data_IF_132983103409
#
_entry.id   IF_132983103409
#
_cell.length_a   1.000
_cell.length_b   1.000
_cell.length_c   1.000
_cell.angle_alpha   90.00
_cell.angle_beta   90.00
_cell.angle_gamma   90.00
#
_symmetry.space_group_name_H-M   'P 1'
#
loop_
_entity.id
_entity.type
_entity.pdbx_description
1 polymer ?
#
# COMPACT_ATOMS: atom_id res chain seq x y z
N UNK A 1 7.40 38.10 -12.42
CA UNK A 1 5.72 37.84 -11.42
C UNK A 1 6.06 35.95 -10.90
N UNK A 2 5.89 35.91 -9.69
CA UNK A 2 5.47 34.62 -9.00
C UNK A 2 4.20 34.28 -9.92
N UNK A 3 4.04 32.92 -10.15
CA UNK A 3 2.87 32.04 -10.92
C UNK A 3 1.91 32.09 -9.34
N UNK A 4 0.43 31.87 -9.88
CA UNK A 4 -0.47 31.48 -8.67
C UNK A 4 0.00 30.33 -8.10
N UNK A 5 -0.50 30.14 -7.13
CA UNK A 5 0.25 28.73 -6.40
C UNK A 5 -1.07 27.62 -6.73
N UNK A 6 -0.78 26.79 -7.78
CA UNK A 6 -1.48 25.80 -8.27
C UNK A 6 -1.77 24.48 -7.31
N UNK A 7 -2.09 24.27 -6.70
CA UNK A 7 -2.24 23.25 -5.95
C UNK A 7 -2.48 21.57 -7.25
N UNK A 8 -1.60 21.24 -6.90
CA UNK A 8 -1.61 19.81 -7.95
C UNK A 8 -1.70 18.83 -7.26
N UNK A 9 -2.89 18.13 -7.26
CA UNK A 9 -2.53 16.87 -6.35
C UNK A 9 -2.19 15.90 -7.03
N UNK A 10 -2.11 14.74 -6.73
CA UNK A 10 -1.53 13.30 -7.81
C UNK A 10 -2.50 12.60 -7.79
N UNK A 11 -3.74 13.20 -6.85
CA UNK A 11 -4.80 11.96 -6.97
C UNK A 11 -6.20 12.83 -5.99
N UNK A 12 -6.82 12.39 -7.26
CA UNK A 12 -8.55 13.29 -6.58
C UNK A 12 -9.04 12.97 -5.35
N UNK A 13 -9.41 11.80 -5.41
CA UNK A 13 -9.62 10.63 -3.92
C UNK A 13 -8.43 9.35 -3.91
N UNK A 14 -8.75 8.43 -2.92
CA UNK A 14 -8.56 7.15 -2.82
C UNK A 14 -9.20 6.23 -3.65
N UNK A 15 -10.40 6.23 -4.26
CA UNK A 15 -10.78 5.67 -5.47
C UNK A 15 -10.12 5.86 -6.45
N UNK A 16 -9.94 7.37 -6.75
CA UNK A 16 -9.08 7.23 -8.49
C UNK A 16 -7.47 7.18 -7.74
N UNK A 17 -6.83 6.68 -6.87
CA UNK A 17 -5.54 6.13 -6.53
C UNK A 17 -5.67 4.92 -6.80
N UNK A 18 -6.24 3.98 -6.56
CA UNK A 18 -7.24 2.71 -6.86
C UNK A 18 -7.09 2.14 -8.41
N UNK A 19 -7.68 3.29 -8.47
CA UNK A 19 -8.16 2.75 -10.22
C UNK A 19 -6.83 3.20 -10.93
N UNK A 20 -5.56 4.39 -10.84
CA UNK A 20 -4.94 4.37 -11.74
C UNK A 20 -3.72 3.23 -11.12
N UNK A 21 -3.59 2.76 -9.74
CA UNK A 21 -2.95 1.46 -9.23
C UNK A 21 -3.29 0.07 -10.69
N UNK A 22 -4.71 -0.10 -10.27
CA UNK A 22 -5.15 -1.25 -11.29
C UNK A 22 -4.52 -0.92 -12.55
N UNK A 23 -5.06 0.12 -12.90
CA UNK A 23 -4.46 0.17 -13.89
C UNK A 23 -2.84 -0.05 -14.47
N UNK A 24 -2.28 0.80 -14.10
CA UNK A 24 -0.82 0.69 -14.27
C UNK A 24 -0.06 -1.32 -13.39
N UNK A 25 -1.17 -1.57 -13.34
CA UNK A 25 0.18 -2.69 -12.25
C UNK A 25 -0.79 -3.80 -12.53
N UNK A 26 -1.93 -3.89 -13.69
CA UNK A 26 -3.03 -4.96 -13.91
C UNK A 26 -2.29 -6.40 -14.00
N UNK A 27 -1.69 -6.45 -14.91
CA UNK A 27 -0.51 -8.06 -15.07
C UNK A 27 0.08 -8.00 -13.90
N UNK A 28 0.51 -7.53 -13.38
CA UNK A 28 1.09 -7.76 -11.70
C UNK A 28 0.20 -8.07 -10.65
N UNK A 29 -0.61 -7.32 -10.54
CA UNK A 29 -1.99 -7.67 -9.77
C UNK A 29 -2.81 -8.94 -9.95
N UNK A 30 -2.97 -9.35 -11.15
CA UNK A 30 -3.54 -10.48 -11.48
C UNK A 30 -2.90 -11.95 -10.89
N UNK A 31 -1.36 -11.55 -10.61
CA UNK A 31 -0.43 -12.73 -10.53
C UNK A 31 -0.63 -13.49 -9.18
N UNK A 32 -1.17 -12.33 -8.09
CA UNK A 32 -1.10 -13.13 -6.50
C UNK A 32 -1.95 -13.91 -6.09
N UNK A 33 -1.81 -14.37 -5.31
CA UNK A 33 -2.60 -15.80 -4.69
C UNK A 33 -3.77 -14.95 -4.00
N UNK A 34 -3.55 -13.65 -3.17
CA UNK A 34 -3.71 -13.15 -2.14
C UNK A 34 -3.51 -11.72 -2.30
N UNK A 35 -4.75 -10.88 -1.99
CA UNK A 35 -4.54 -9.41 -1.96
C UNK A 35 -5.21 -8.78 -0.21
N UNK A 36 -4.15 -8.41 0.14
CA UNK A 36 -4.08 -8.51 1.55
C UNK A 36 -4.87 -6.40 1.81
N UNK A 37 -5.46 -6.27 2.24
CA UNK A 37 -5.87 -4.86 2.55
C UNK A 37 -5.63 -4.14 3.63
N UNK A 38 -4.85 -3.26 3.89
CA UNK A 38 -4.94 -2.59 5.29
C UNK A 38 -5.81 -1.75 5.46
N UNK A 39 -6.73 -1.76 6.72
CA UNK A 39 -7.72 -1.48 6.95
C UNK A 39 -7.47 -0.19 8.42
N UNK A 40 -8.01 0.69 8.11
CA UNK A 40 -8.78 1.36 7.52
C UNK A 40 -9.17 2.23 6.66
N UNK A 41 -7.00 2.60 6.11
CA UNK A 41 -6.59 3.33 5.01
C UNK A 41 -6.41 3.26 3.80
N UNK A 42 -6.93 1.70 3.66
CA UNK A 42 -7.10 1.28 1.94
C UNK A 42 -8.74 0.43 1.60
N UNK A 43 -9.16 0.93 2.13
CA UNK A 43 -10.75 0.64 2.01
C UNK A 43 -11.17 0.95 0.68
N UNK A 44 -11.05 2.14 0.17
CA UNK A 44 -11.71 2.71 -1.10
C UNK A 44 -10.74 2.33 -2.30
N UNK A 45 -9.64 2.33 -1.75
CA UNK A 45 -8.35 2.03 -3.07
C UNK A 45 -8.84 0.26 -3.09
N UNK A 46 -9.21 0.13 -2.48
CA UNK A 46 -9.13 -1.73 -2.51
C UNK A 46 -10.58 -1.71 -3.31
N UNK A 47 -11.51 -0.99 -3.55
CA UNK A 47 -12.89 -1.17 -4.40
C UNK A 47 -12.48 -1.39 -6.03
N UNK A 48 -11.36 -0.85 -6.51
CA UNK A 48 -11.14 -1.02 -7.89
C UNK A 48 -10.32 -2.06 -7.55
N UNK A 49 -9.83 -2.88 -6.89
CA UNK A 49 -9.22 -4.16 -6.99
C UNK A 49 -10.14 -5.21 -7.20
N UNK A 50 -11.21 -5.02 -5.91
CA UNK A 50 -12.37 -6.07 -5.84
C UNK A 50 -13.32 -5.58 -7.51
N UNK A 51 -13.45 -4.61 -8.23
CA UNK A 51 -14.04 -4.24 -9.20
C UNK A 51 -13.42 -5.33 -10.59
N UNK A 52 -12.04 -4.90 -10.71
CA UNK A 52 -11.30 -5.05 -12.08
C UNK A 52 -10.53 -6.25 -11.54
N UNK A 53 -10.17 -7.50 -10.69
CA UNK A 53 -9.46 -8.39 -10.98
C UNK A 53 -10.40 -9.27 -9.55
N UNK A 54 -10.01 -11.03 -10.01
CA UNK A 54 -10.57 -12.13 -9.34
C UNK A 54 -9.63 -12.52 -8.26
N UNK A 55 -8.49 -11.76 -8.49
CA UNK A 55 -7.93 -12.35 -6.98
C UNK A 55 -8.34 -12.78 -5.37
N UNK A 56 -8.34 -12.94 -5.02
CA UNK A 56 -8.81 -12.86 -3.23
C UNK A 56 -8.33 -11.94 -2.59
N UNK A 57 -8.92 -11.69 -1.87
CA UNK A 57 -9.24 -10.29 -1.07
C UNK A 57 -9.18 -10.51 0.29
N UNK A 58 -8.23 -10.00 1.37
CA UNK A 58 -8.39 -10.70 2.79
C UNK A 58 -8.41 -9.08 3.64
N UNK A 59 -8.65 -8.63 4.58
CA UNK A 59 -9.01 -7.36 5.27
C UNK A 59 -7.69 -7.36 6.47
N UNK A 60 -7.11 -6.90 6.93
CA UNK A 60 -5.85 -6.56 7.63
C UNK A 60 -6.22 -5.24 8.58
N UNK A 61 -7.08 -5.41 9.82
CA UNK A 61 -7.54 -4.63 10.35
C UNK A 61 -6.59 -3.80 11.39
N UNK A 62 -5.45 -2.54 11.26
CA UNK A 62 -4.52 -1.74 11.86
C UNK A 62 -5.07 -1.69 13.10
N UNK A 63 -4.63 -1.83 14.11
CA UNK A 63 -4.90 -1.05 15.60
C UNK A 63 -3.97 -0.04 15.79
N UNK A 64 -3.98 0.93 16.89
CA UNK A 64 -3.44 1.87 17.65
C UNK A 64 -3.13 1.54 19.12
N UNK A 65 -2.21 1.78 19.89
CA UNK A 65 -2.04 1.70 21.33
C UNK A 65 -1.33 2.42 21.75
N UNK A 66 -0.90 2.71 23.28
CA UNK A 66 -0.33 4.32 23.47
C UNK A 66 1.56 3.75 23.28
N UNK A 67 1.60 2.51 22.74
CA UNK A 67 2.70 2.87 22.13
C UNK A 67 3.03 2.46 20.63
N UNK A 68 1.89 2.48 20.12
CA UNK A 68 2.23 2.21 18.66
C UNK A 68 1.08 1.32 17.71
N UNK A 69 1.83 0.87 17.03
CA UNK A 69 0.82 0.25 15.84
C UNK A 69 0.86 -1.28 16.11
N UNK A 70 -0.51 -1.73 15.85
CA UNK A 70 -0.86 -3.02 16.85
C UNK A 70 -1.29 -3.84 15.53
N UNK A 71 -0.09 -4.60 15.03
CA UNK A 71 -0.44 -5.71 13.66
C UNK A 71 -1.01 -6.65 13.79
N UNK A 72 -2.19 -6.90 13.79
CA UNK A 72 -3.00 -8.70 14.32
C UNK A 72 -2.02 -9.51 12.84
N UNK A 73 -2.41 -10.56 13.62
CA UNK A 73 -0.98 -11.50 12.61
C UNK A 73 -2.03 -12.61 11.82
N UNK A 74 -2.12 -12.50 10.46
CA UNK A 74 -2.49 -13.45 9.49
C UNK A 74 -2.22 -14.85 9.60
N UNK A 75 -2.87 -15.78 9.46
CA UNK A 75 -3.06 -17.37 9.24
C UNK A 75 -3.46 -17.48 8.06
N UNK A 76 -3.48 -18.69 7.58
CA UNK A 76 -3.00 -19.10 6.34
C UNK A 76 -2.49 -18.78 5.35
N UNK A 77 -1.63 -17.91 5.51
CA UNK A 77 -0.62 -17.23 4.22
C UNK A 77 0.76 -18.07 3.88
N UNK A 78 0.84 -19.20 4.25
CA UNK A 78 2.01 -20.01 4.28
C UNK A 78 2.22 -20.35 2.94
N UNK A 79 3.39 -19.86 1.87
CA UNK A 79 3.34 -20.42 0.83
C UNK A 79 2.97 -19.85 -0.21
N UNK A 80 2.45 -18.62 0.12
CA UNK A 80 1.09 -17.93 -0.53
C UNK A 80 2.18 -16.46 -1.44
N UNK A 81 1.54 -16.25 -2.36
CA UNK A 81 2.37 -15.02 -3.08
C UNK A 81 1.41 -14.27 -2.84
N UNK A 82 1.61 -12.93 -2.10
CA UNK A 82 1.07 -12.11 -1.39
C UNK A 82 1.20 -10.73 -1.65
N UNK A 83 -0.05 -9.77 -1.75
CA UNK A 83 0.48 -8.56 -1.89
C UNK A 83 -0.14 -7.58 -0.80
N UNK A 84 0.62 -6.56 -0.42
CA UNK A 84 -0.36 -5.65 0.81
C UNK A 84 -0.39 -4.44 0.23
N UNK A 85 -1.63 -3.90 0.27
CA UNK A 85 -2.35 -2.45 -0.81
C UNK A 85 -2.78 -1.72 0.51
N UNK A 86 -1.78 -0.96 0.54
CA UNK A 86 -2.33 0.49 1.12
C UNK A 86 -2.14 1.97 0.50
N UNK A 87 -3.10 2.66 1.58
CA UNK A 87 -2.97 3.67 0.60
C UNK A 87 -2.05 5.49 0.47
N UNK A 88 -0.70 4.74 0.83
CA UNK A 88 0.57 5.32 0.66
C UNK A 88 1.76 4.63 2.23
N UNK A 89 2.96 5.61 1.71
CA UNK A 89 4.18 5.30 2.90
C UNK A 89 4.60 6.29 3.53
N UNK A 90 4.48 7.21 4.40
CA UNK A 90 5.06 8.33 5.09
C UNK A 90 6.89 8.06 5.80
N UNK A 91 6.89 6.89 6.49
CA UNK A 91 7.95 6.81 6.92
C UNK A 91 8.36 4.86 6.87
N UNK A 92 6.95 4.53 6.65
CA UNK A 92 7.29 2.99 6.71
C UNK A 92 6.78 1.97 7.51
N UNK A 93 6.45 2.85 8.85
CA UNK A 93 6.97 2.12 10.12
C UNK A 93 5.36 0.85 10.07
N UNK A 94 4.44 1.28 9.37
CA UNK A 94 3.07 0.34 9.21
C UNK A 94 3.42 -1.00 8.14
N UNK A 95 3.99 -0.62 7.37
CA UNK A 95 4.32 -1.39 5.88
C UNK A 95 5.41 -2.14 6.69
N UNK A 96 6.66 -1.92 7.17
CA UNK A 96 7.66 -2.77 7.47
C UNK A 96 7.22 -3.47 8.55
N UNK A 97 6.48 -3.60 9.43
CA UNK A 97 5.22 -4.17 10.58
C UNK A 97 4.82 -5.30 10.12
N UNK A 98 3.83 -4.99 9.28
CA UNK A 98 3.17 -5.87 7.95
C UNK A 98 4.14 -6.91 7.44
N UNK A 99 4.86 -6.64 6.42
CA UNK A 99 6.07 -6.91 5.91
C UNK A 99 6.71 -8.18 6.36
N UNK A 100 7.20 -7.37 8.21
CA UNK A 100 7.86 -8.30 9.00
C UNK A 100 6.89 -9.64 9.42
N UNK A 101 5.28 -9.13 10.06
CA UNK A 101 4.87 -10.55 9.64
C UNK A 101 4.29 -11.39 9.14
N UNK A 102 4.43 -10.58 7.93
CA UNK A 102 4.31 -11.88 6.52
C UNK A 102 5.23 -12.88 6.27
N UNK A 103 6.88 -12.28 6.46
CA UNK A 103 8.38 -13.04 6.74
C UNK A 103 8.04 -14.17 7.97
N UNK A 104 7.49 -13.99 8.99
CA UNK A 104 7.06 -14.91 10.17
C UNK A 104 6.14 -15.83 9.79
N UNK A 105 4.82 -15.82 8.99
CA UNK A 105 3.76 -16.41 8.84
C UNK A 105 4.43 -17.19 7.61
N UNK A 106 5.76 -17.41 6.66
CA UNK A 106 6.27 -17.64 5.99
C UNK A 106 5.22 -17.56 4.63
N UNK A 107 5.16 -16.60 4.00
CA UNK A 107 4.50 -16.55 2.67
C UNK A 107 5.98 -16.28 1.49
N UNK A 108 5.68 -16.98 0.52
CA UNK A 108 6.49 -17.42 -0.50
C UNK A 108 7.03 -16.09 -1.17
N UNK A 109 6.09 -15.06 -1.36
CA UNK A 109 6.84 -13.83 -1.34
C UNK A 109 5.75 -12.93 -1.02
N UNK A 110 6.41 -11.17 -0.77
CA UNK A 110 5.32 -10.44 -0.36
C UNK A 110 5.65 -8.92 -1.38
N UNK A 111 4.67 -8.97 -2.02
CA UNK A 111 4.82 -7.15 -2.67
C UNK A 111 3.75 -6.05 -2.02
N UNK A 112 4.57 -4.77 -2.05
CA UNK A 112 3.87 -3.77 -0.90
C UNK A 112 3.22 -2.87 -2.47
N UNK A 113 2.02 -2.69 -2.66
CA UNK A 113 1.27 -1.77 -3.39
C UNK A 113 0.45 -0.75 -2.70
N UNK A 114 1.19 0.39 -3.54
CA UNK A 114 1.02 1.76 -2.84
C UNK A 114 0.50 2.83 -3.77
N UNK A 115 0.16 4.10 -3.60
CA UNK A 115 -0.06 5.19 -4.95
C UNK A 115 1.32 6.19 -4.36
N UNK A 116 1.86 5.94 -3.20
CA UNK A 116 2.80 6.87 -2.58
C UNK A 116 3.59 6.34 -1.92
N UNK A 117 5.18 6.19 -2.36
CA UNK A 117 6.57 5.87 -1.69
C UNK A 117 7.31 6.64 -1.65
N UNK A 118 7.64 7.30 -0.50
CA UNK A 118 9.06 8.15 -0.60
C UNK A 118 10.59 7.44 -0.77
N UNK A 119 11.18 7.55 -1.78
CA UNK A 119 12.16 6.82 -2.49
C UNK A 119 13.22 6.80 -1.27
N UNK A 120 13.53 7.66 -0.12
CA UNK A 120 14.23 7.06 0.41
C UNK A 120 13.89 5.83 1.95
N UNK A 121 12.76 6.08 1.72
CA UNK A 121 12.30 5.12 2.64
C UNK A 121 11.77 3.12 1.79
N UNK A 122 12.30 2.97 0.95
CA UNK A 122 12.14 2.04 -0.18
C UNK A 122 13.25 0.75 0.24
N UNK A 123 15.26 1.23 0.67
CA UNK A 123 15.54 0.43 1.05
C UNK A 123 15.54 -0.73 2.23
N UNK A 124 14.39 0.12 3.34
CA UNK A 124 13.99 -0.34 4.34
C UNK A 124 12.84 -1.32 4.33
N UNK A 125 11.68 -0.61 3.20
CA UNK A 125 10.96 -1.57 3.01
C UNK A 125 11.48 -2.85 1.97
N UNK A 126 12.53 -2.75 1.11
CA UNK A 126 12.92 -4.36 0.76
C UNK A 126 13.67 -5.03 1.66
N UNK A 127 13.57 -4.70 3.15
CA UNK A 127 14.00 -5.55 3.77
C UNK A 127 13.30 -6.79 3.83
N UNK A 128 12.14 -6.49 4.02
CA UNK A 128 10.68 -7.53 4.42
C UNK A 128 10.09 -7.61 3.29
N UNK A 129 10.46 -7.18 1.72
CA UNK A 129 8.90 -6.71 0.78
C UNK A 129 10.26 -7.59 -0.50
N UNK A 130 9.49 -8.11 -1.01
CA UNK A 130 10.50 -8.61 -1.92
C UNK A 130 10.16 -7.70 -3.70
N UNK A 131 9.31 -6.69 -3.01
CA UNK A 131 8.78 -6.07 -4.50
C UNK A 131 7.80 -4.84 -3.73
N UNK A 132 8.30 -3.62 -4.53
CA UNK A 132 7.24 -2.28 -4.04
C UNK A 132 7.06 -1.32 -5.61
N UNK A 133 5.52 -1.54 -5.89
CA UNK A 133 5.01 -1.34 -6.76
C UNK A 133 4.35 0.06 -6.46
N UNK A 134 4.53 1.49 -6.76
CA UNK A 134 4.27 2.52 -6.78
C UNK A 134 4.00 3.49 -7.66
N UNK A 135 3.14 4.79 -7.45
CA UNK A 135 2.93 5.83 -8.65
C UNK A 135 3.44 6.97 -8.41
N UNK A 136 3.66 7.41 -7.44
CA UNK A 136 4.27 8.60 -6.98
C UNK A 136 5.35 8.20 -6.15
N UNK A 137 6.83 8.87 -6.10
CA UNK A 137 8.21 8.41 -5.10
C UNK A 137 8.84 10.02 -4.92
N UNK A 138 7.74 10.51 -4.02
CA UNK A 138 8.61 11.82 -3.87
C UNK A 138 10.11 11.47 -2.53
N UNK A 139 11.19 12.20 -2.93
CA UNK A 139 12.82 11.90 -2.39
C UNK A 139 12.63 11.38 -1.26
N UNK A 140 11.75 12.80 -0.16
CA UNK A 140 11.78 12.16 1.08
C UNK A 140 10.42 11.85 1.94
N UNK A 141 9.80 11.43 2.63
CA UNK A 141 8.81 11.64 3.46
C UNK A 141 8.01 12.22 3.12
N UNK A 142 6.57 12.12 3.00
CA UNK A 142 5.68 13.59 2.89
C UNK A 142 4.83 12.87 3.88
N UNK A 143 3.03 14.21 3.90
CA UNK A 143 2.23 13.93 4.73
C UNK A 143 1.16 13.28 3.25
N UNK A 144 0.89 12.26 3.60
CA UNK A 144 0.15 11.24 2.39
C UNK A 144 -1.51 12.66 1.89
N UNK A 145 -1.24 13.11 2.92
CA UNK A 145 -3.14 14.17 2.77
C UNK A 145 -2.57 15.04 1.70
N UNK A 146 -1.08 15.27 1.05
CA UNK A 146 -0.63 16.02 0.24
C UNK A 146 -1.01 15.65 -1.11
N UNK A 147 -1.02 14.06 -1.27
CA UNK A 147 -1.51 13.64 -2.36
C UNK A 147 -2.83 13.51 -2.87
N UNK A 148 -3.66 13.79 -1.72
CA UNK A 148 -4.96 13.73 -2.28
C UNK A 148 -5.91 15.12 -2.43
N UNK A 149 -6.51 15.16 -3.18
CA UNK A 149 -7.78 16.41 -3.21
C UNK A 149 -8.53 16.34 -2.35
N UNK A 150 -9.33 15.07 -2.06
CA UNK A 150 -10.29 14.94 -1.35
C UNK A 150 -9.61 13.83 -0.18
N UNK A 151 -9.79 14.11 1.17
CA UNK A 151 -9.52 13.29 2.05
C UNK A 151 -10.37 12.83 2.89
#
# INVERSE_FOLDING_TARGET
MKPALVMNFNFKDRADAGRQIVNTFRTEVSSFDLLIVVLPAAAEIALAFATETQTPMRDLVIGRSATGVVIPRLTNVSGLNVAVIDDGVETGTTAIAIGAMLRAELVSSATLIVPVCPQLVVPNLLAVYDTVHTLVSPLEPESLRQHYEIN
#
